data_IF_075823882480
#
_entry.id   IF_075823882480
#
_cell.length_a   1.000
_cell.length_b   1.000
_cell.length_c   1.000
_cell.angle_alpha   90.00
_cell.angle_beta   90.00
_cell.angle_gamma   90.00
#
_symmetry.space_group_name_H-M   'P 1'
#
loop_
_entity.id
_entity.type
_entity.pdbx_description
1 polymer ?
#
# COMPACT_ATOMS: atom_id res chain seq x y z
N UNK A 1 17.98 10.47 -9.20
CA UNK A 1 16.86 9.73 -8.72
C UNK A 1 17.81 8.47 -9.16
N UNK A 2 18.54 7.79 -7.74
CA UNK A 2 19.94 6.59 -7.98
C UNK A 2 19.14 5.40 -8.68
N UNK A 3 18.01 5.15 -8.92
CA UNK A 3 17.60 3.97 -9.68
C UNK A 3 17.82 4.58 -11.30
N UNK A 4 17.06 5.49 -11.83
CA UNK A 4 17.65 6.31 -13.26
C UNK A 4 18.91 6.61 -13.20
N UNK A 5 19.89 6.97 -12.40
CA UNK A 5 21.27 6.89 -12.41
C UNK A 5 21.65 5.55 -12.64
N UNK A 6 21.73 4.86 -11.83
CA UNK A 6 21.97 3.21 -12.38
C UNK A 6 21.72 2.79 -13.58
N UNK A 7 20.17 3.24 -13.64
CA UNK A 7 19.48 2.09 -15.17
C UNK A 7 20.01 2.74 -16.40
N UNK A 8 20.65 4.40 -16.52
CA UNK A 8 21.35 4.95 -17.07
C UNK A 8 22.92 4.34 -17.69
N UNK A 9 23.29 3.91 -16.54
CA UNK A 9 24.49 3.28 -16.47
C UNK A 9 24.84 1.94 -17.36
N UNK A 10 23.72 1.22 -16.86
CA UNK A 10 23.81 -0.04 -17.47
C UNK A 10 23.47 -0.39 -18.78
N UNK A 11 22.46 0.70 -19.76
CA UNK A 11 21.53 0.78 -20.71
C UNK A 11 20.99 1.98 -20.90
N UNK A 12 21.39 2.40 -22.02
CA UNK A 12 20.24 3.66 -22.48
C UNK A 12 18.84 2.95 -22.78
N UNK A 13 18.55 1.84 -22.91
CA UNK A 13 17.20 1.43 -23.22
C UNK A 13 16.46 1.53 -22.12
N UNK A 14 14.94 2.41 -22.22
CA UNK A 14 14.48 2.25 -21.10
C UNK A 14 13.27 1.18 -20.76
N UNK A 15 13.30 0.36 -21.60
CA UNK A 15 13.07 -1.55 -20.86
C UNK A 15 13.61 -2.15 -19.72
N UNK A 16 14.82 -1.82 -19.96
CA UNK A 16 15.54 -2.35 -18.45
C UNK A 16 15.35 -1.69 -17.83
N UNK A 17 14.86 -0.11 -17.79
CA UNK A 17 14.55 0.71 -16.20
C UNK A 17 13.08 0.24 -16.14
N UNK A 18 12.60 -0.30 -16.53
CA UNK A 18 10.99 -0.88 -16.34
C UNK A 18 11.40 -2.02 -15.64
N UNK A 19 11.86 -2.84 -16.44
CA UNK A 19 11.83 -4.48 -16.63
C UNK A 19 12.02 -5.30 -14.80
N UNK A 20 13.52 -4.56 -14.12
CA UNK A 20 13.47 -5.09 -13.08
C UNK A 20 12.65 -4.90 -12.06
N UNK A 21 11.87 -3.36 -11.74
CA UNK A 21 11.37 -3.24 -10.88
C UNK A 21 10.10 -4.44 -10.98
N UNK A 22 9.63 -4.58 -12.19
CA UNK A 22 8.56 -5.13 -12.90
C UNK A 22 8.41 -6.95 -12.19
N UNK A 23 10.08 -7.64 -12.49
CA UNK A 23 10.27 -8.80 -12.32
C UNK A 23 10.34 -9.26 -10.49
N UNK A 24 10.50 -8.25 -9.80
CA UNK A 24 10.87 -8.89 -8.71
C UNK A 24 9.42 -8.14 -7.93
N UNK A 25 8.80 -7.27 -8.40
CA UNK A 25 7.61 -6.98 -7.72
C UNK A 25 6.31 -8.36 -7.93
N UNK A 26 6.38 -8.44 -9.33
CA UNK A 26 5.44 -10.12 -9.83
C UNK A 26 6.26 -10.90 -8.85
N UNK A 27 7.66 -11.29 -8.54
CA UNK A 27 8.56 -12.71 -8.04
C UNK A 27 7.72 -12.50 -6.47
N UNK A 28 7.44 -11.50 -6.01
CA UNK A 28 6.85 -10.90 -4.42
C UNK A 28 5.57 -11.34 -4.69
N UNK A 29 4.93 -10.75 -5.69
CA UNK A 29 3.26 -11.17 -5.15
C UNK A 29 3.16 -12.99 -5.66
N UNK A 30 3.65 -13.40 -6.88
CA UNK A 30 3.24 -14.80 -6.69
C UNK A 30 3.58 -15.43 -5.59
N UNK A 31 5.11 -15.19 -5.11
CA UNK A 31 5.55 -15.91 -3.97
C UNK A 31 4.41 -15.90 -2.82
N UNK A 32 4.02 -14.63 -2.39
CA UNK A 32 3.18 -14.07 -1.02
C UNK A 32 1.58 -15.11 -1.79
N UNK A 33 1.04 -15.42 -3.29
CA UNK A 33 0.00 -16.05 -3.43
C UNK A 33 0.62 -18.15 -3.54
N UNK A 34 1.76 -17.75 -3.81
CA UNK A 34 1.82 -19.58 -3.67
C UNK A 34 1.74 -20.01 -2.09
N UNK A 35 2.47 -19.33 -1.31
CA UNK A 35 2.22 -19.13 0.20
C UNK A 35 0.87 -19.44 1.10
N UNK A 36 0.39 -18.30 0.87
CA UNK A 36 -0.98 -18.03 1.73
C UNK A 36 -1.93 -17.94 1.17
N UNK A 37 -2.46 -18.40 -0.37
CA UNK A 37 -3.64 -18.19 -0.90
C UNK A 37 -4.15 -19.71 -1.07
N UNK A 38 -5.37 -20.07 -0.80
CA UNK A 38 -6.00 -21.58 -0.87
C UNK A 38 -5.86 -21.58 -2.36
N UNK A 39 -6.31 -20.67 -3.03
CA UNK A 39 -6.17 -20.71 -4.37
C UNK A 39 -5.39 -19.98 -4.98
N UNK A 40 -4.14 -19.81 -5.44
CA UNK A 40 -3.43 -19.09 -6.28
C UNK A 40 -3.90 -18.63 -7.67
N UNK A 41 -4.51 -19.42 -8.50
CA UNK A 41 -5.39 -18.58 -9.60
C UNK A 41 -6.10 -17.95 -9.59
N UNK A 42 -7.04 -18.17 -8.79
CA UNK A 42 -8.43 -17.12 -8.53
C UNK A 42 -7.78 -15.69 -7.42
N UNK A 43 -6.46 -15.63 -6.67
CA UNK A 43 -5.67 -14.71 -6.41
C UNK A 43 -5.17 -13.91 -7.55
N UNK A 44 -4.51 -14.47 -8.02
CA UNK A 44 -4.30 -13.98 -9.74
C UNK A 44 -5.09 -13.27 -10.36
N UNK A 45 -6.30 -13.91 -10.43
CA UNK A 45 -7.34 -13.54 -11.29
C UNK A 45 -7.87 -12.19 -10.78
N UNK A 46 -8.40 -11.96 -9.45
CA UNK A 46 -8.41 -11.51 -8.52
C UNK A 46 -7.61 -9.84 -8.50
N UNK A 47 -6.75 -10.35 -8.46
CA UNK A 47 -5.86 -8.69 -8.68
C UNK A 47 -5.20 -8.31 -10.41
N UNK A 48 -5.97 -8.98 -11.05
CA UNK A 48 -5.58 -8.77 -12.26
C UNK A 48 -7.23 -7.62 -12.22
N UNK A 49 -7.99 -8.91 -12.17
CA UNK A 49 -9.53 -8.21 -12.40
C UNK A 49 -9.80 -6.76 -11.70
N UNK A 50 -9.04 -6.24 -10.86
CA UNK A 50 -9.20 -5.22 -9.80
C UNK A 50 -8.32 -4.25 -10.07
N UNK A 51 -7.73 -4.22 -11.09
CA UNK A 51 -7.01 -3.35 -11.58
C UNK A 51 -5.96 -2.88 -11.17
N UNK A 52 -5.10 -3.85 -10.01
CA UNK A 52 -4.41 -3.77 -8.99
C UNK A 52 -3.20 -3.73 -9.75
N UNK A 53 -2.90 -4.49 -10.72
CA UNK A 53 -1.73 -4.86 -11.26
C UNK A 53 -1.33 -3.73 -12.23
N UNK A 54 -2.53 -2.55 -13.01
CA UNK A 54 -2.25 -1.14 -13.84
C UNK A 54 -1.83 -0.15 -13.05
N UNK A 55 -2.10 -0.56 -11.89
CA UNK A 55 -1.88 0.82 -10.88
C UNK A 55 -0.10 0.42 -10.06
N UNK A 56 -0.28 -0.99 -10.34
CA UNK A 56 1.31 -1.48 -10.12
C UNK A 56 2.14 -0.53 -10.86
N UNK A 57 2.39 -1.11 -12.49
CA UNK A 57 3.40 -0.69 -13.24
C UNK A 57 3.36 0.80 -13.17
N UNK A 58 2.11 1.40 -13.06
CA UNK A 58 2.08 3.28 -13.38
C UNK A 58 3.27 3.83 -12.05
N UNK A 59 3.50 3.55 -11.08
CA UNK A 59 4.93 4.04 -10.54
C UNK A 59 5.61 3.23 -9.92
N UNK A 60 6.43 3.33 -11.21
CA UNK A 60 8.24 2.53 -10.36
C UNK A 60 8.62 2.69 -9.36
N UNK A 61 8.61 3.98 -8.31
CA UNK A 61 8.90 4.17 -7.09
C UNK A 61 7.84 3.02 -6.54
N UNK A 62 6.72 3.27 -6.70
CA UNK A 62 6.14 2.68 -5.98
C UNK A 62 6.03 1.16 -5.98
N UNK A 63 6.69 0.44 -7.57
CA UNK A 63 6.75 -1.08 -7.79
C UNK A 63 8.12 -1.28 -6.41
N UNK A 64 9.09 -0.51 -6.19
CA UNK A 64 10.04 -1.12 -5.59
C UNK A 64 9.77 -0.98 -3.81
N UNK A 65 8.78 -0.08 -3.17
CA UNK A 65 8.45 0.08 -2.15
C UNK A 65 7.30 -1.13 -1.91
N UNK A 66 6.27 -1.56 -2.54
CA UNK A 66 5.50 -2.81 -2.67
C UNK A 66 6.41 -3.78 -2.81
N UNK A 67 7.24 -3.99 -3.41
CA UNK A 67 8.35 -5.64 -3.51
C UNK A 67 8.38 -5.38 -1.74
N UNK A 68 8.95 -4.74 -1.14
CA UNK A 68 9.56 -4.85 0.02
C UNK A 68 8.52 -4.81 0.93
N UNK A 69 7.68 -4.26 0.86
CA UNK A 69 5.79 -4.05 1.45
C UNK A 69 5.71 -6.16 1.45
N UNK A 70 5.63 -6.45 0.27
CA UNK A 70 5.09 -7.62 0.18
C UNK A 70 5.90 -8.92 0.59
N UNK A 71 7.37 -8.68 0.66
CA UNK A 71 8.46 -8.99 1.73
C UNK A 71 8.25 -9.00 3.02
N UNK A 72 7.68 -8.07 3.65
CA UNK A 72 7.34 -7.87 5.36
C UNK A 72 6.41 -8.34 5.33
N UNK A 73 5.38 -8.86 4.95
CA UNK A 73 4.04 -9.58 5.28
C UNK A 73 4.63 -11.09 6.29
N UNK A 74 5.25 -11.97 5.01
CA UNK A 74 5.52 -13.12 6.29
C UNK A 74 5.67 -12.72 7.65
N UNK A 75 6.75 -11.99 7.17
CA UNK A 75 7.82 -11.31 8.77
C UNK A 75 6.79 -11.17 10.09
N UNK A 76 5.52 -10.55 9.56
CA UNK A 76 4.31 -9.78 10.30
C UNK A 76 3.44 -10.54 10.87
N UNK A 77 3.28 -11.86 9.98
CA UNK A 77 2.27 -12.87 10.28
C UNK A 77 3.16 -14.05 11.50
N UNK A 78 4.35 -14.25 11.18
CA UNK A 78 5.42 -15.04 11.83
C UNK A 78 5.88 -14.15 13.07
N UNK A 79 4.96 -12.90 13.83
CA UNK A 79 5.60 -11.51 14.34
C UNK A 79 7.20 -11.52 14.79
N UNK A 80 8.08 -11.50 13.59
CA UNK A 80 9.50 -11.19 13.64
C UNK A 80 9.67 -9.80 13.29
N UNK A 81 8.74 -8.71 14.48
CA UNK A 81 8.68 -7.49 13.79
C UNK A 81 10.12 -6.41 13.71
N UNK A 82 11.05 -7.38 14.08
CA UNK A 82 12.54 -6.30 13.02
C UNK A 82 12.45 -6.48 12.02
N UNK A 83 12.24 -7.98 11.47
CA UNK A 83 12.44 -7.96 10.12
C UNK A 83 11.32 -7.00 9.52
N UNK A 84 10.13 -7.44 9.82
CA UNK A 84 9.24 -6.31 9.58
C UNK A 84 9.23 -4.81 8.59
N UNK A 85 9.91 -4.55 10.62
CA UNK A 85 10.42 -2.76 10.08
C UNK A 85 11.02 -1.95 9.55
N UNK A 86 12.32 -3.25 9.12
CA UNK A 86 13.41 -2.93 8.37
C UNK A 86 12.83 -3.10 7.23
N UNK A 87 12.45 -4.00 6.77
CA UNK A 87 11.83 -4.27 5.22
C UNK A 87 11.17 -2.89 5.03
N UNK A 88 9.70 -2.63 5.97
CA UNK A 88 9.20 -1.26 5.76
C UNK A 88 10.03 0.19 5.62
N UNK A 89 10.89 0.39 6.38
CA UNK A 89 11.74 1.21 6.41
C UNK A 89 12.65 1.48 4.86
N UNK A 90 12.74 0.00 4.32
CA UNK A 90 13.50 -0.10 3.16
C UNK A 90 12.55 0.60 2.48
N UNK A 91 11.06 0.15 2.73
CA UNK A 91 9.71 0.74 1.29
C UNK A 91 10.00 2.02 1.65
N UNK A 92 9.95 2.86 3.05
CA UNK A 92 9.72 4.05 2.81
C UNK A 92 10.45 5.05 2.31
N UNK A 93 11.97 4.48 1.78
CA UNK A 93 13.05 5.18 1.08
C UNK A 93 12.47 5.16 -0.20
N UNK A 94 12.02 4.33 -0.99
CA UNK A 94 11.21 4.30 -2.01
C UNK A 94 10.12 5.24 -2.56
N UNK A 95 9.20 5.14 -1.38
CA UNK A 95 7.82 5.75 -1.42
C UNK A 95 7.27 6.25 -0.03
N UNK A 96 7.56 7.47 0.37
CA UNK A 96 7.19 8.07 1.30
C UNK A 96 6.00 7.35 2.34
N UNK A 97 4.64 7.14 1.42
CA UNK A 97 3.57 6.84 2.32
C UNK A 97 3.67 5.31 2.41
N UNK A 98 4.66 4.41 2.35
CA UNK A 98 4.68 2.75 2.85
C UNK A 98 5.14 3.10 4.05
N UNK A 99 5.17 4.03 5.35
CA UNK A 99 4.80 3.79 6.67
C UNK A 99 3.36 3.71 6.74
N UNK A 100 2.40 4.18 6.27
CA UNK A 100 1.25 3.42 7.18
C UNK A 100 0.87 1.75 6.78
N UNK A 101 2.01 1.51 6.30
CA UNK A 101 1.73 -0.24 6.49
C UNK A 101 2.47 -0.49 7.66
N UNK A 102 2.91 0.36 8.58
CA UNK A 102 3.69 0.38 9.71
C UNK A 102 2.57 -0.61 10.77
N UNK A 103 1.65 0.10 10.51
CA UNK A 103 0.23 -0.40 11.43
C UNK A 103 -0.20 -1.95 11.04
N UNK A 104 0.65 -2.47 10.04
CA UNK A 104 -0.30 -4.05 9.68
C UNK A 104 0.06 -5.11 10.51
N UNK A 105 1.02 -4.83 11.28
CA UNK A 105 1.09 -5.84 12.89
C UNK A 105 0.08 -5.62 13.37
N UNK A 106 -0.28 -4.55 13.81
CA UNK A 106 -2.25 -4.33 14.74
C UNK A 106 -2.68 -5.14 14.14
N UNK A 107 -2.40 -5.68 13.02
CA UNK A 107 -4.02 -6.12 12.18
C UNK A 107 -3.79 -7.61 12.63
N UNK A 108 -2.84 -7.90 12.31
CA UNK A 108 -2.63 -9.36 12.74
C UNK A 108 -3.13 -10.29 14.13
N UNK A 109 -3.91 -9.69 14.60
CA UNK A 109 -4.46 -9.82 16.12
C UNK A 109 -5.60 -10.82 15.59
N UNK A 110 -6.70 -11.27 16.61
CA UNK A 110 -8.19 -11.99 16.44
C UNK A 110 -9.04 -10.92 15.80
N UNK A 111 -9.32 -11.74 14.40
CA UNK A 111 -10.61 -11.35 14.03
C UNK A 111 -11.35 -10.30 14.70
N UNK A 112 -11.76 -9.06 14.44
CA UNK A 112 -12.62 -8.13 15.57
C UNK A 112 -12.39 -8.51 16.63
N UNK A 113 -10.82 -8.36 17.38
CA UNK A 113 -10.51 -8.31 18.43
C UNK A 113 -10.65 -6.60 18.82
N UNK A 114 -10.27 -6.66 20.06
CA UNK A 114 -10.29 -4.66 20.37
C UNK A 114 -9.36 -3.54 19.87
N UNK A 115 -8.09 -4.37 18.99
CA UNK A 115 -7.22 -3.81 18.50
C UNK A 115 -7.53 -3.50 17.28
N UNK A 116 -8.25 -4.54 16.28
CA UNK A 116 -8.75 -4.24 15.01
C UNK A 116 -9.82 -3.57 15.21
N UNK A 117 -10.93 -3.16 16.32
CA UNK A 117 -12.13 -2.37 16.60
C UNK A 117 -11.43 -0.74 16.56
N UNK A 118 -10.00 -0.91 17.75
CA UNK A 118 -9.44 0.28 17.82
C UNK A 118 -9.09 1.03 16.82
N UNK A 119 -8.43 0.26 15.71
CA UNK A 119 -8.19 0.91 14.50
C UNK A 119 -8.80 1.24 13.33
N UNK A 120 -10.24 0.60 13.52
CA UNK A 120 -11.40 0.82 12.72
C UNK A 120 -11.47 2.16 12.94
N UNK A 121 -12.17 2.18 14.54
CA UNK A 121 -12.46 3.61 14.79
C UNK A 121 -11.36 4.76 14.94
N UNK A 122 -10.36 4.60 15.15
CA UNK A 122 -8.75 5.89 14.82
C UNK A 122 -9.54 5.83 13.36
N UNK A 123 -9.75 5.18 12.02
CA UNK A 123 -9.62 5.28 10.78
C UNK A 123 -10.69 6.17 10.39
N UNK A 124 -12.30 5.97 11.19
CA UNK A 124 -13.19 6.71 10.86
C UNK A 124 -12.96 8.18 11.53
N UNK A 125 -12.42 8.32 12.99
CA UNK A 125 -12.07 9.53 13.46
C UNK A 125 -11.28 10.43 12.58
N UNK A 126 -9.94 9.66 11.82
CA UNK A 126 -9.25 10.39 11.06
C UNK A 126 -9.95 10.90 9.44
N UNK A 127 -10.76 9.95 9.19
CA UNK A 127 -11.39 10.71 7.94
C UNK A 127 -12.59 11.39 8.52
N UNK A 128 -13.67 11.64 9.29
CA UNK A 128 -14.19 12.06 10.09
C UNK A 128 -13.44 13.68 10.18
N UNK A 129 -12.27 13.90 10.51
CA UNK A 129 -11.35 14.71 11.04
C UNK A 129 -10.71 15.00 9.96
N UNK A 130 -10.75 14.63 8.83
CA UNK A 130 -10.15 14.84 7.43
C UNK A 130 -9.76 16.04 7.10
N UNK A 131 -11.35 16.99 7.11
CA UNK A 131 -11.18 18.31 6.40
C UNK A 131 -10.29 19.05 7.52
N UNK A 132 -10.33 19.26 8.77
CA UNK A 132 -10.10 20.19 9.32
C UNK A 132 -8.40 19.78 10.01
N UNK A 133 -8.08 18.28 9.96
CA UNK A 133 -7.11 18.13 10.35
C UNK A 133 -5.95 18.69 8.92
N UNK A 134 -6.56 18.66 7.42
CA UNK A 134 -6.14 18.43 5.92
C UNK A 134 -5.65 20.46 6.24
N UNK A 135 -6.94 21.38 6.62
CA UNK A 135 -6.34 22.56 6.33
C UNK A 135 -5.84 23.28 7.42
N UNK A 136 -5.88 22.59 8.94
CA UNK A 136 -4.27 23.03 9.60
C UNK A 136 -3.39 22.66 9.09
N UNK A 137 -2.99 21.43 8.57
CA UNK A 137 -1.95 20.80 8.33
C UNK A 137 -1.22 21.45 6.43
N UNK A 138 -2.17 22.08 6.26
CA UNK A 138 -1.78 23.08 4.98
C UNK A 138 -1.63 24.24 5.24
N UNK A 139 -1.95 24.80 6.32
CA UNK A 139 -1.70 26.09 6.78
C UNK A 139 -0.10 25.71 7.54
N UNK A 140 0.28 25.08 8.25
CA UNK A 140 1.57 24.82 8.39
C UNK A 140 2.03 24.50 7.40
N UNK A 141 1.98 23.67 6.79
CA UNK A 141 3.37 23.61 5.61
C UNK A 141 3.47 24.73 4.65
N UNK A 142 2.14 25.96 4.32
CA UNK A 142 2.64 26.87 3.84
C UNK A 142 3.42 27.89 4.51
N UNK A 143 3.43 27.57 5.78
CA UNK A 143 4.06 28.92 7.03
C UNK A 143 5.54 28.37 6.62
N UNK A 144 6.16 26.99 6.70
CA UNK A 144 7.33 26.73 6.43
C UNK A 144 7.55 26.89 4.55
N UNK A 145 6.87 27.15 3.93
CA UNK A 145 7.65 27.14 2.47
C UNK A 145 7.31 25.95 2.02
N UNK A 146 6.80 25.11 2.78
CA UNK A 146 6.46 23.27 1.50
C UNK A 146 5.82 23.47 0.60
N UNK A 147 5.95 22.97 -0.41
CA UNK A 147 5.82 22.84 -1.47
C UNK A 147 4.07 21.69 -1.77
N UNK A 148 2.85 23.11 -1.63
CA UNK A 148 1.83 22.41 -1.11
C UNK A 148 0.95 21.59 -2.82
N UNK A 149 2.05 21.91 -3.81
CA UNK A 149 1.15 21.42 -5.16
C UNK A 149 0.82 19.88 -5.48
N UNK A 150 1.23 19.11 -4.53
CA UNK A 150 0.88 17.99 -4.66
C UNK A 150 -0.21 17.26 -3.91
N UNK A 151 -0.88 18.40 -3.29
CA UNK A 151 -1.67 18.03 -2.43
C UNK A 151 -3.44 18.75 -3.53
N UNK A 152 -3.02 19.54 -3.58
CA UNK A 152 -4.26 20.35 -4.23
C UNK A 152 -4.57 19.40 -5.67
N UNK A 153 -3.84 18.47 -5.93
CA UNK A 153 -4.19 17.45 -6.71
C UNK A 153 -5.14 16.76 -6.49
N UNK A 154 -5.35 16.26 -5.32
CA UNK A 154 -6.42 15.85 -4.53
C UNK A 154 -7.78 16.29 -4.22
N UNK A 155 -7.46 17.49 -4.27
CA UNK A 155 -9.24 18.26 -3.60
C UNK A 155 -9.59 18.48 -4.37
N UNK A 156 -8.86 18.57 -6.56
CA UNK A 156 -9.26 18.65 -7.77
C UNK A 156 -10.26 17.22 -8.18
N UNK A 157 -9.72 16.36 -7.66
CA UNK A 157 -10.57 14.99 -8.09
C UNK A 157 -11.56 14.67 -7.52
N UNK A 158 -13.14 14.64 -7.83
CA UNK A 158 -14.73 13.83 -7.24
C UNK A 158 -14.16 12.15 -7.29
N UNK A 159 -14.30 12.04 -5.94
CA UNK A 159 -14.33 10.61 -5.32
C UNK A 159 -15.26 9.83 -5.70
N UNK A 160 -14.77 8.94 -7.35
CA UNK A 160 -15.79 7.98 -7.34
C UNK A 160 -16.55 6.82 -6.96
N UNK A 161 -17.44 7.50 -6.41
CA UNK A 161 -18.72 6.52 -5.37
C UNK A 161 -18.73 5.38 -5.39
N UNK A 162 -18.61 4.80 -6.92
CA UNK A 162 -18.87 3.45 -7.33
C UNK A 162 -17.46 2.90 -7.33
N UNK A 163 -16.39 3.24 -7.45
CA UNK A 163 -15.20 2.75 -6.84
C UNK A 163 -15.01 2.46 -5.51
N UNK A 164 -15.18 3.54 -4.70
CA UNK A 164 -15.70 3.10 -3.25
C UNK A 164 -16.42 1.87 -2.38
N UNK A 165 -17.51 1.94 -3.21
CA UNK A 165 -18.21 0.74 -3.18
C UNK A 165 -17.73 -0.28 -3.22
N UNK A 166 -17.17 -0.40 -4.38
CA UNK A 166 -16.40 -1.96 -4.99
C UNK A 166 -14.90 -2.25 -3.88
N UNK A 167 -13.95 -1.14 -3.78
CA UNK A 167 -13.18 -1.56 -2.06
C UNK A 167 -14.03 -1.85 -1.25
N UNK A 168 -15.08 -1.61 -0.89
CA UNK A 168 -15.92 -2.20 0.31
C UNK A 168 -16.29 -3.46 0.07
N UNK A 169 -17.03 -3.87 -0.78
CA UNK A 169 -17.10 -5.42 -0.97
C UNK A 169 -16.39 -6.67 -0.50
N UNK A 170 -15.02 -6.01 -0.26
CA UNK A 170 -14.38 -7.61 0.26
C UNK A 170 -14.66 -7.30 2.12
N UNK A 171 -14.72 -5.99 2.66
CA UNK A 171 -15.00 -6.12 3.95
C UNK A 171 -16.38 -6.06 4.63
N UNK A 172 -17.42 -5.90 3.66
CA UNK A 172 -18.43 -6.04 4.04
C UNK A 172 -18.74 -7.79 3.69
N UNK A 173 -17.96 -8.70 2.61
CA UNK A 173 -18.11 -10.00 2.73
C UNK A 173 -17.48 -10.71 4.41
N UNK A 174 -16.37 -9.94 4.67
CA UNK A 174 -15.58 -10.49 5.39
C UNK A 174 -16.42 -9.75 7.02
N UNK A 175 -17.11 -8.78 7.04
CA UNK A 175 -18.20 -8.69 8.00
C UNK A 175 -19.98 -9.98 8.18
N UNK A 176 -19.49 -9.78 6.95
CA UNK A 176 -21.32 -11.18 6.75
C UNK A 176 -20.67 -12.45 7.00
N UNK A 177 -19.55 -13.06 6.96
CA UNK A 177 -18.76 -14.37 6.76
C UNK A 177 -18.28 -14.68 7.97
N UNK A 178 -18.16 -13.63 8.97
CA UNK A 178 -17.27 -13.46 10.31
C UNK A 178 -17.34 -14.48 11.07
N UNK A 179 -18.41 -15.11 11.42
CA UNK A 179 -19.11 -16.32 11.96
C UNK A 179 -17.97 -17.53 11.25
N UNK A 180 -17.50 -17.76 10.30
CA UNK A 180 -17.00 -18.72 10.02
C UNK A 180 -15.68 -18.34 9.28
N UNK A 181 -15.18 -17.19 9.82
CA UNK A 181 -13.89 -16.76 9.81
C UNK A 181 -13.00 -16.99 11.16
#
# INVERSE_FOLDING_TARGET
>A
NLWRDISHNISDNYHIYFLLPALLSSFAVVKLFKKYSVNPALSMLVFFSLGTYVTYIAALKQCFAIFFLLLSIPYAIDRKYIRFYLLVFLAILFHTHAFMFAIVPLLFGKPWGKTSIGVLLAAIFAMATYDATLGAFMEYAQSIGALVAEIEVFDNNPINILRVIVYWVPALLALVFRKRL
#
